data_IF_569563200076
#
_entry.id   IF_569563200076
#
_cell.length_a   1.000
_cell.length_b   1.000
_cell.length_c   1.000
_cell.angle_alpha   90.00
_cell.angle_beta   90.00
_cell.angle_gamma   90.00
#
_symmetry.space_group_name_H-M   'P 1'
#
loop_
_entity.id
_entity.type
_entity.pdbx_description
1 polymer ?
#
# COMPACT_ATOMS: atom_id res chain seq x y z
N UNK A 1 -12.05 2.63 -2.24
CA UNK A 1 -11.62 2.77 -3.23
C UNK A 1 -12.22 4.23 -3.70
N UNK A 2 -11.97 5.03 -5.06
CA UNK A 2 -12.18 6.23 -5.38
C UNK A 2 -13.48 5.82 -6.26
N UNK A 3 -14.94 6.55 -6.13
CA UNK A 3 -15.66 6.53 -7.15
C UNK A 3 -15.75 6.40 -8.48
N UNK A 4 -14.81 7.28 -9.10
CA UNK A 4 -14.31 7.66 -10.43
C UNK A 4 -13.31 5.95 -10.84
N UNK A 5 -12.80 4.93 -10.38
CA UNK A 5 -12.75 3.66 -10.57
C UNK A 5 -13.87 2.90 -11.03
N UNK A 6 -14.98 3.54 -10.98
CA UNK A 6 -16.08 2.42 -11.08
C UNK A 6 -17.05 3.45 -12.26
N UNK A 7 -17.24 4.92 -12.07
CA UNK A 7 -17.85 6.02 -12.96
C UNK A 7 -17.10 6.90 -13.34
N UNK A 8 -16.97 6.68 -14.35
CA UNK A 8 -16.02 8.35 -15.33
C UNK A 8 -16.55 9.43 -15.27
N UNK A 9 -18.10 9.75 -15.09
CA UNK A 9 -18.90 11.19 -14.76
C UNK A 9 -18.52 11.35 -13.14
N UNK A 10 -17.87 10.54 -12.22
CA UNK A 10 -17.92 11.20 -11.19
C UNK A 10 -17.06 12.42 -10.80
N UNK A 11 -17.67 13.40 -10.26
CA UNK A 11 -17.52 14.59 -9.81
C UNK A 11 -17.06 14.99 -8.91
N UNK A 12 -17.94 14.20 -7.83
CA UNK A 12 -17.65 14.19 -6.30
C UNK A 12 -16.39 13.92 -5.43
N UNK A 13 -15.95 14.12 -4.18
CA UNK A 13 -14.83 14.40 -3.36
C UNK A 13 -14.80 12.65 -3.29
N UNK A 14 -13.53 11.81 -2.94
CA UNK A 14 -13.20 10.40 -2.19
C UNK A 14 -12.21 10.77 -1.11
N UNK A 15 -13.06 10.94 0.13
CA UNK A 15 -12.42 10.79 1.57
C UNK A 15 -11.27 10.15 1.59
N UNK A 16 -11.07 9.02 0.92
CA UNK A 16 -10.23 8.30 0.67
C UNK A 16 -8.83 8.60 0.15
N UNK A 17 -9.12 9.36 -1.03
CA UNK A 17 -8.22 10.31 -1.91
C UNK A 17 -7.58 11.35 -1.10
N UNK A 18 -8.76 12.03 -0.49
CA UNK A 18 -8.19 13.79 -0.12
C UNK A 18 -7.42 13.15 1.88
N UNK A 19 -7.52 11.99 2.58
CA UNK A 19 -6.88 11.56 3.40
C UNK A 19 -5.32 11.15 2.42
N UNK A 20 -5.19 10.59 1.62
CA UNK A 20 -4.08 10.70 0.98
C UNK A 20 -3.54 11.15 0.91
N UNK A 21 -4.04 12.39 -0.48
CA UNK A 21 -3.34 13.84 -0.35
C UNK A 21 -3.04 14.62 0.64
N UNK A 22 -3.45 14.46 2.02
CA UNK A 22 -3.77 15.21 3.44
C UNK A 22 -2.32 14.66 4.11
N UNK A 23 -1.77 12.76 4.18
CA UNK A 23 -0.73 12.28 4.32
C UNK A 23 0.22 12.75 3.60
N UNK A 24 0.25 12.76 1.66
CA UNK A 24 0.95 13.01 1.30
C UNK A 24 1.39 14.39 1.45
N UNK A 25 1.21 15.14 1.81
CA UNK A 25 1.25 17.25 1.86
C UNK A 25 2.00 17.16 3.29
N UNK A 26 1.53 16.31 4.33
CA UNK A 26 1.84 16.94 5.59
C UNK A 26 3.33 15.70 5.75
N UNK A 27 3.13 14.91 4.71
CA UNK A 27 5.26 14.25 5.43
C UNK A 27 5.72 14.90 3.59
N UNK A 28 5.60 15.39 2.73
CA UNK A 28 6.33 16.23 2.13
C UNK A 28 6.93 17.61 3.07
N UNK A 29 5.86 17.95 3.57
CA UNK A 29 6.19 19.39 4.46
C UNK A 29 7.42 18.90 5.20
N UNK A 30 7.01 17.52 6.25
CA UNK A 30 8.04 17.27 6.73
C UNK A 30 9.32 16.75 6.48
N UNK A 31 9.73 16.50 5.35
CA UNK A 31 10.73 16.64 4.67
C UNK A 31 10.96 15.13 4.48
N UNK A 32 9.80 14.15 4.56
CA UNK A 32 9.87 13.03 4.91
C UNK A 32 9.78 12.37 2.82
N UNK A 33 10.32 11.46 2.16
CA UNK A 33 10.10 10.50 1.32
C UNK A 33 9.18 9.31 1.54
N UNK A 34 8.49 9.27 0.48
CA UNK A 34 6.85 8.84 0.77
C UNK A 34 6.40 7.89 -0.37
N UNK A 35 6.41 6.28 0.24
CA UNK A 35 6.10 5.30 -0.81
C UNK A 35 4.77 5.37 -0.60
N UNK A 36 3.83 5.11 -1.63
CA UNK A 36 2.43 5.19 -2.04
C UNK A 36 2.28 3.74 -2.67
N UNK A 37 1.54 2.93 -1.91
CA UNK A 37 1.07 1.69 -2.86
C UNK A 37 -0.48 1.65 -2.93
N UNK A 38 -0.29 1.11 -4.02
CA UNK A 38 -1.75 0.62 -4.38
C UNK A 38 -1.93 -0.79 -5.17
N UNK A 39 -2.98 -1.80 -5.09
CA UNK A 39 -3.44 -2.71 -6.05
C UNK A 39 -3.80 -2.09 -7.53
N UNK A 40 -4.17 -1.09 -7.35
CA UNK A 40 -4.69 -0.95 -8.78
C UNK A 40 -4.09 0.22 -9.32
N UNK A 41 -3.95 0.06 -10.34
CA UNK A 41 -2.86 1.15 -11.62
C UNK A 41 -3.19 2.59 -11.81
N UNK A 42 -5.27 2.52 -11.81
CA UNK A 42 -6.01 3.31 -12.21
C UNK A 42 -6.04 4.12 -10.95
N UNK A 43 -5.99 3.36 -9.44
CA UNK A 43 -6.03 4.42 -8.13
C UNK A 43 -4.51 5.40 -8.37
N UNK A 44 -4.14 4.74 -8.58
CA UNK A 44 -2.22 5.41 -8.88
C UNK A 44 -2.22 6.86 -9.75
N UNK A 45 -2.97 6.30 -11.25
CA UNK A 45 -3.24 7.74 -11.93
C UNK A 45 -4.32 8.47 -11.37
N UNK A 46 -5.37 8.62 -10.76
CA UNK A 46 -5.54 9.26 -9.69
C UNK A 46 -5.05 10.17 -9.26
N UNK A 47 -4.27 9.38 -8.54
CA UNK A 47 -3.16 9.98 -7.07
C UNK A 47 -2.01 10.81 -7.89
N UNK A 48 -1.55 10.52 -8.78
CA UNK A 48 -0.35 10.72 -9.87
C UNK A 48 -0.80 12.21 -10.48
N UNK A 49 -2.07 11.94 -10.94
CA UNK A 49 -2.66 13.24 -11.64
C UNK A 49 -3.09 14.57 -10.16
N UNK A 50 -3.32 14.29 -9.16
CA UNK A 50 -3.52 14.85 -8.34
C UNK A 50 -2.07 15.67 -7.48
N UNK A 51 -0.80 14.78 -7.51
CA UNK A 51 0.08 15.22 -7.19
C UNK A 51 0.84 15.99 -7.95
N UNK A 52 0.31 15.89 -9.22
CA UNK A 52 1.10 16.91 -10.69
C UNK A 52 0.22 18.30 -10.35
N UNK A 53 -0.97 18.35 -10.28
CA UNK A 53 -1.79 19.42 -9.83
C UNK A 53 -0.86 20.25 -8.41
N UNK A 54 -0.74 19.78 -7.48
CA UNK A 54 -0.34 20.24 -6.66
C UNK A 54 1.45 20.52 -7.15
N UNK A 55 1.76 20.39 -8.07
CA UNK A 55 3.57 20.66 -8.42
C UNK A 55 4.29 19.92 -7.36
N UNK A 56 3.93 18.66 -6.49
CA UNK A 56 4.84 17.77 -6.03
C UNK A 56 5.07 16.29 -7.08
N UNK A 57 6.47 16.62 -6.98
CA UNK A 57 7.23 15.61 -7.86
C UNK A 57 6.97 14.14 -7.39
N UNK A 58 6.86 13.20 -8.31
CA UNK A 58 6.95 11.75 -7.81
C UNK A 58 7.30 11.06 -8.82
N UNK A 59 7.86 9.65 -8.53
CA UNK A 59 8.22 8.70 -9.51
C UNK A 59 6.82 7.60 -9.46
N UNK A 60 6.26 6.98 -10.65
CA UNK A 60 5.63 5.93 -10.85
C UNK A 60 6.36 4.39 -11.22
N UNK A 61 6.02 3.58 -10.64
CA UNK A 61 6.79 2.18 -10.78
C UNK A 61 4.97 1.04 -11.22
N UNK A 62 4.84 0.97 -12.09
CA UNK A 62 3.94 0.00 -12.14
C UNK A 62 4.29 -1.57 -13.27
N UNK A 63 3.33 -2.44 -13.35
CA UNK A 63 3.55 -3.81 -13.54
C UNK A 63 4.54 -3.54 -14.95
N UNK A 64 4.27 -2.62 -16.06
CA UNK A 64 4.29 -2.55 -17.35
C UNK A 64 5.92 -2.30 -17.34
N UNK A 65 6.40 -0.98 -16.32
CA UNK A 65 7.68 -0.65 -16.01
C UNK A 65 9.08 -1.33 -16.56
N UNK A 66 9.83 -1.55 -17.86
CA UNK A 66 10.47 -2.39 -17.87
C UNK A 66 11.70 -2.22 -16.38
N UNK A 67 12.95 -3.44 -16.80
CA UNK A 67 13.25 -3.81 -15.42
C UNK A 67 14.64 -2.48 -15.38
N UNK A 68 15.15 -2.43 -16.93
CA UNK A 68 16.04 -1.47 -16.62
C UNK A 68 15.56 -0.28 -15.71
N UNK A 69 14.49 0.72 -16.08
CA UNK A 69 13.57 1.65 -15.80
C UNK A 69 13.60 1.84 -13.89
N UNK A 70 13.18 0.56 -13.64
CA UNK A 70 12.85 0.05 -12.32
C UNK A 70 13.81 0.77 -11.21
N UNK A 71 15.30 -0.31 -12.16
CA UNK A 71 16.66 -0.34 -11.43
C UNK A 71 16.19 1.17 -10.94
N UNK A 72 16.74 2.53 -12.54
CA UNK A 72 17.22 3.23 -12.44
C UNK A 72 16.13 4.52 -11.15
N UNK A 73 14.91 4.10 -11.57
CA UNK A 73 13.83 4.83 -10.55
C UNK A 73 14.18 4.56 -8.99
N UNK A 74 14.53 3.09 -8.86
CA UNK A 74 14.88 2.74 -7.42
C UNK A 74 16.19 3.96 -6.67
N UNK A 75 16.74 3.68 -7.97
CA UNK A 75 18.64 4.46 -7.26
C UNK A 75 18.39 5.69 -7.45
N UNK A 76 17.58 6.71 -8.22
CA UNK A 76 17.34 8.35 -8.34
C UNK A 76 16.21 8.38 -7.27
N UNK A 77 15.46 7.18 -6.71
CA UNK A 77 14.52 7.61 -5.64
C UNK A 77 15.42 8.12 -3.98
N UNK A 78 16.65 7.35 -3.96
CA UNK A 78 17.74 7.88 -3.05
C UNK A 78 18.26 8.65 -2.71
N UNK A 79 18.64 9.13 -3.93
CA UNK A 79 19.48 10.60 -4.12
C UNK A 79 19.13 11.80 -4.64
N UNK A 80 17.77 11.68 -5.39
CA UNK A 80 17.04 13.00 -6.05
C UNK A 80 16.09 13.76 -4.88
N UNK A 81 15.30 14.54 -5.20
CA UNK A 81 14.60 15.55 -4.34
C UNK A 81 13.03 15.51 -4.96
N UNK A 82 12.54 14.16 -5.49
CA UNK A 82 11.67 13.60 -5.58
C UNK A 82 10.72 12.83 -4.41
N UNK A 83 9.68 13.08 -3.80
CA UNK A 83 9.38 13.08 -2.40
C UNK A 83 8.48 11.85 -2.79
N UNK A 84 7.91 11.83 -3.68
CA UNK A 84 6.84 10.92 -3.72
C UNK A 84 6.94 9.28 -4.86
N UNK A 85 6.93 8.03 -4.09
CA UNK A 85 6.94 6.76 -5.40
C UNK A 85 5.21 6.42 -5.47
N UNK A 86 5.15 6.01 -6.52
CA UNK A 86 3.69 5.62 -6.73
C UNK A 86 3.73 3.72 -7.24
N UNK A 87 3.82 3.29 -6.48
CA UNK A 87 3.90 1.93 -6.76
C UNK A 87 2.90 0.93 -6.57
N UNK A 88 2.61 0.43 -8.03
CA UNK A 88 1.85 -0.62 -7.85
C UNK A 88 2.18 -2.27 -7.09
N UNK A 89 1.31 -2.62 -6.11
CA UNK A 89 1.91 -3.76 -5.12
C UNK A 89 1.94 -4.96 -6.05
N UNK A 90 1.97 -5.33 -7.19
CA UNK A 90 2.54 -6.45 -7.95
C UNK A 90 3.22 -5.96 -8.28
N UNK A 91 4.00 -4.45 -8.61
CA UNK A 91 6.00 -4.19 -8.90
C UNK A 91 6.66 -4.65 -8.04
N UNK A 92 5.91 -3.41 -6.84
CA UNK A 92 6.59 -3.72 -6.00
C UNK A 92 7.16 -5.21 -4.90
N UNK A 93 6.81 -6.12 -5.56
CA UNK A 93 7.30 -7.47 -5.43
C UNK A 93 8.51 -7.93 -5.83
N UNK A 94 9.30 -6.94 -6.69
CA UNK A 94 10.51 -7.64 -6.99
C UNK A 94 11.42 -7.16 -6.61
N UNK A 95 12.06 -7.38 -5.04
CA UNK A 95 13.26 -6.98 -4.62
C UNK A 95 13.71 -5.58 -4.66
N UNK A 96 13.24 -4.67 -5.09
CA UNK A 96 13.00 -2.80 -4.84
C UNK A 96 13.53 -2.60 -3.18
N UNK A 97 15.00 -1.70 -3.30
CA UNK A 97 15.58 -1.97 -1.58
C UNK A 97 15.07 0.28 -1.85
N UNK A 98 14.18 0.66 -1.16
CA UNK A 98 13.14 1.84 -1.10
C UNK A 98 14.03 2.77 0.28
N UNK A 99 14.74 2.45 1.08
CA UNK A 99 15.21 2.78 2.31
C UNK A 99 15.44 4.33 2.11
N UNK A 100 15.50 5.04 1.14
CA UNK A 100 15.29 6.60 1.33
C UNK A 100 13.66 7.06 1.98
N UNK A 101 12.75 6.53 2.01
CA UNK A 101 11.93 6.37 2.85
C UNK A 101 11.45 6.60 3.87
N UNK A 102 10.53 7.45 4.75
CA UNK A 102 10.22 7.10 6.04
C UNK A 102 8.93 6.81 6.16
N UNK A 103 7.83 6.92 4.96
CA UNK A 103 6.45 7.46 4.84
C UNK A 103 5.83 6.19 4.00
N UNK A 104 5.15 4.72 4.39
CA UNK A 104 4.58 4.31 3.70
C UNK A 104 3.16 4.51 4.12
N UNK A 105 2.63 4.37 2.96
CA UNK A 105 0.66 4.48 2.50
C UNK A 105 0.77 3.76 1.43
N UNK A 106 -0.37 2.37 2.26
CA UNK A 106 -1.15 1.71 1.04
C UNK A 106 -2.52 2.00 1.33
N UNK A 107 -2.96 2.76 -0.17
CA UNK A 107 -4.26 3.22 -0.45
C UNK A 107 -5.38 2.55 -0.42
N UNK A 108 -5.17 0.97 -0.58
CA UNK A 108 -6.43 -0.01 -0.38
C UNK A 108 -5.76 -0.88 0.26
N UNK A 109 -6.82 -1.73 0.77
CA UNK A 109 -6.58 -2.97 1.66
C UNK A 109 -5.90 -3.85 0.56
N UNK A 110 -5.09 -5.05 0.49
CA UNK A 110 -5.07 -6.23 -0.55
C UNK A 110 -5.12 -7.75 0.05
N UNK A 111 -5.89 -8.78 0.07
CA UNK A 111 -6.26 -9.50 0.47
C UNK A 111 -5.16 -10.73 0.74
N UNK A 112 -3.96 -10.60 0.36
CA UNK A 112 -2.74 -11.08 0.59
C UNK A 112 -2.12 -10.22 1.95
N UNK A 113 -2.04 -10.46 2.99
CA UNK A 113 -1.24 -9.51 4.09
C UNK A 113 0.27 -9.91 3.64
N UNK A 114 0.76 -10.77 3.32
CA UNK A 114 2.17 -10.99 3.00
C UNK A 114 2.40 -9.98 1.79
N UNK A 115 1.95 -9.56 0.99
CA UNK A 115 2.74 -8.34 -0.30
C UNK A 115 2.05 -8.04 0.30
N UNK A 116 1.48 -6.80 1.27
CA UNK A 116 1.33 -5.75 2.00
C UNK A 116 2.48 -5.74 2.80
N UNK A 117 2.66 -6.57 3.67
CA UNK A 117 3.60 -6.71 4.59
C UNK A 117 5.38 -6.67 3.93
N UNK A 118 5.44 -7.48 3.14
CA UNK A 118 6.60 -7.40 2.27
C UNK A 118 6.78 -6.08 1.15
N UNK A 119 5.96 -5.36 0.82
CA UNK A 119 5.69 -3.62 -0.03
C UNK A 119 6.40 -2.94 1.31
N UNK A 120 5.76 -3.29 2.61
CA UNK A 120 6.31 -2.30 3.46
C UNK A 120 7.86 -2.94 3.89
N UNK A 121 8.24 -3.70 3.61
CA UNK A 121 9.77 -4.23 4.30
C UNK A 121 10.59 -3.90 3.41
N UNK A 122 10.10 -3.00 1.70
CA UNK A 122 11.19 -2.28 1.22
C UNK A 122 11.76 -1.17 1.56
N UNK A 123 10.72 -0.26 2.65
CA UNK A 123 11.24 0.74 3.21
C UNK A 123 12.11 0.72 4.74
N UNK A 124 11.54 -0.83 4.93
CA UNK A 124 12.36 -1.09 6.48
C UNK A 124 13.07 -2.17 6.58
N UNK A 125 14.32 -1.90 5.60
CA UNK A 125 15.97 -3.18 5.41
C UNK A 125 16.82 -2.68 6.29
N UNK A 126 18.03 -3.39 6.17
CA UNK A 126 19.01 -3.02 7.17
C UNK A 126 19.57 -1.76 5.66
N UNK A 127 20.08 -0.79 6.54
CA UNK A 127 20.61 0.63 5.88
C UNK A 127 19.58 2.01 6.12
N UNK A 128 18.35 1.69 6.55
CA UNK A 128 17.20 2.54 7.27
C UNK A 128 17.63 3.10 8.18
N UNK A 129 17.83 4.69 8.67
CA UNK A 129 18.37 5.30 9.41
C UNK A 129 17.06 6.00 10.18
N UNK A 130 16.18 6.39 9.60
CA UNK A 130 14.90 6.54 9.95
C UNK A 130 13.66 5.67 10.73
N UNK A 131 12.51 6.27 11.95
CA UNK A 131 11.53 4.92 11.66
C UNK A 131 10.55 5.00 10.82
N UNK A 132 10.10 4.11 9.91
CA UNK A 132 8.98 3.89 8.93
C UNK A 132 7.89 4.27 9.52
N UNK A 133 6.57 4.92 9.73
CA UNK A 133 5.65 5.04 9.62
C UNK A 133 4.61 4.57 8.45
N UNK A 134 3.70 3.81 8.82
CA UNK A 134 2.84 3.11 7.96
C UNK A 134 1.63 3.61 8.22
N UNK A 135 0.78 4.11 7.48
CA UNK A 135 -0.42 4.56 7.02
C UNK A 135 -1.34 3.29 6.10
N UNK A 136 -2.07 2.58 6.33
CA UNK A 136 -3.00 1.67 6.02
C UNK A 136 -4.48 2.39 5.88
N UNK A 137 -4.90 2.72 4.66
CA UNK A 137 -6.42 3.21 4.45
C UNK A 137 -7.50 2.60 4.19
N UNK A 138 -8.53 2.56 4.84
CA UNK A 138 -9.68 1.66 5.23
C UNK A 138 -10.61 2.45 4.80
N UNK A 139 -11.80 2.37 4.02
CA UNK A 139 -12.96 2.95 4.01
C UNK A 139 -13.86 2.20 5.06
N UNK A 140 -14.55 3.16 5.71
CA UNK A 140 -15.57 2.66 6.72
C UNK A 140 -16.83 1.56 5.96
N UNK A 141 -17.21 1.05 6.64
CA UNK A 141 -18.76 0.39 6.06
C UNK A 141 -18.40 -0.04 4.70
N UNK A 142 -17.58 -0.83 4.03
CA UNK A 142 -17.08 -1.21 3.38
C UNK A 142 -16.19 -2.48 3.08
N UNK A 143 -16.24 -3.30 1.98
CA UNK A 143 -15.74 -4.86 1.49
C UNK A 143 -14.22 -4.59 2.44
N UNK A 144 -13.66 -3.54 2.05
CA UNK A 144 -12.29 -2.85 2.95
C UNK A 144 -12.06 -3.58 4.06
N UNK A 145 -13.19 -3.32 5.06
CA UNK A 145 -12.81 -3.63 6.72
C UNK A 145 -13.07 -4.96 6.93
N UNK A 146 -14.00 -5.91 6.08
CA UNK A 146 -13.57 -6.98 6.03
C UNK A 146 -12.69 -8.06 5.44
N UNK A 147 -11.86 -7.55 4.90
CA UNK A 147 -10.32 -7.21 3.90
C UNK A 147 -9.69 -7.47 5.19
N UNK A 148 -9.45 -6.68 5.89
CA UNK A 148 -8.91 -6.24 7.26
C UNK A 148 -8.66 -7.27 8.50
N UNK A 149 -10.15 -7.70 9.18
CA UNK A 149 -10.77 -8.75 9.42
C UNK A 149 -10.10 -10.10 9.34
N UNK A 150 -10.22 -10.55 7.79
CA UNK A 150 -9.66 -11.71 7.24
C UNK A 150 -8.05 -11.61 7.28
N UNK A 151 -7.34 -10.76 7.63
CA UNK A 151 -6.12 -10.83 7.37
C UNK A 151 -5.51 -11.06 8.66
N UNK A 152 -5.88 -10.50 9.31
CA UNK A 152 -5.86 -10.62 11.23
C UNK A 152 -6.15 -11.80 11.65
N UNK A 153 -6.94 -12.02 11.39
CA UNK A 153 -7.56 -13.78 11.69
C UNK A 153 -6.76 -14.72 11.50
N UNK A 154 -6.17 -14.27 9.72
CA UNK A 154 -5.09 -15.08 9.37
C UNK A 154 -3.73 -14.82 9.88
N UNK A 155 -3.75 -13.98 10.44
CA UNK A 155 -1.91 -13.74 10.84
C UNK A 155 -2.05 -14.18 12.05
N UNK A 156 -3.17 -14.50 13.58
CA UNK A 156 -3.79 -14.81 14.60
C UNK A 156 -3.48 -15.79 14.43
N UNK A 157 -4.04 -17.13 13.63
CA UNK A 157 -3.96 -18.75 13.17
C UNK A 157 -2.34 -18.91 13.07
N UNK A 158 -1.81 -17.91 11.99
CA UNK A 158 -0.67 -18.43 11.61
C UNK A 158 0.30 -18.58 13.29
N UNK A 159 0.32 -17.78 13.69
CA UNK A 159 0.86 -17.20 15.43
C UNK A 159 0.41 -18.25 16.14
N UNK A 160 -1.00 -19.12 16.45
CA UNK A 160 -1.32 -20.00 16.88
C UNK A 160 -0.60 -21.46 16.30
N UNK A 161 -0.34 -21.82 15.23
CA UNK A 161 0.33 -23.00 14.37
C UNK A 161 1.52 -22.47 15.20
N UNK A 162 2.59 -21.42 14.79
CA UNK A 162 3.89 -21.50 15.13
C UNK A 162 4.47 -21.66 16.45
N UNK A 163 3.66 -21.34 17.06
CA UNK A 163 3.68 -20.89 18.82
C UNK A 163 3.48 -22.55 19.48
N UNK A 164 2.98 -23.47 18.51
CA UNK A 164 2.69 -24.83 18.79
C UNK A 164 1.74 -25.52 20.15
N UNK A 165 0.40 -24.19 20.23
CA UNK A 165 -0.82 -24.16 21.11
C UNK A 165 -1.98 -24.76 20.05
N UNK A 166 -2.08 -25.82 20.02
CA UNK A 166 -2.69 -26.91 19.68
C UNK A 166 -3.42 -27.19 18.15
N UNK A 167 -2.90 -28.11 17.78
CA UNK A 167 -3.42 -28.37 15.94
C UNK A 167 -4.97 -29.49 16.21
N UNK A 168 -5.43 -29.20 17.44
CA UNK A 168 -6.53 -29.89 17.34
C UNK A 168 -7.85 -28.81 17.72
N UNK A 169 -7.75 -27.74 17.20
CA UNK A 169 -8.59 -26.68 17.32
C UNK A 169 -8.98 -25.91 16.44
N UNK A 170 -8.21 -25.72 15.30
CA UNK A 170 -8.10 -24.99 14.00
C UNK A 170 -9.25 -25.77 12.93
N UNK A 171 -10.40 -25.81 13.39
CA UNK A 171 -11.28 -26.32 11.90
C UNK A 171 -12.24 -25.22 12.03
N UNK A 172 -12.11 -24.79 10.19
CA UNK A 172 -13.20 -23.47 10.07
C UNK A 172 -14.62 -24.47 9.83
N UNK A 173 -15.52 -23.89 10.48
CA UNK A 173 -16.82 -24.32 9.99
C UNK A 173 -17.34 -24.11 8.56
N UNK A 174 -18.39 -24.65 8.08
CA UNK A 174 -18.83 -24.44 7.12
C UNK A 174 -19.39 -23.08 6.57
N UNK A 175 -19.94 -22.92 7.84
CA UNK A 175 -20.57 -21.31 7.92
C UNK A 175 -19.17 -20.21 8.03
N UNK A 176 -18.31 -20.36 8.76
CA UNK A 176 -17.40 -19.21 8.73
C UNK A 176 -16.82 -19.34 7.56
N UNK A 177 -16.81 -20.12 6.99
CA UNK A 177 -15.81 -19.89 5.22
C UNK A 177 -16.92 -19.54 4.08
N UNK A 178 -18.12 -20.14 4.29
CA UNK A 178 -19.27 -19.16 3.74
C UNK A 178 -19.57 -17.90 4.06
N UNK A 179 -19.27 -17.34 5.30
CA UNK A 179 -19.10 -16.15 5.37
C UNK A 179 -18.20 -15.23 5.23
N UNK A 180 -17.35 -15.90 5.17
CA UNK A 180 -15.96 -15.17 4.28
C UNK A 180 -15.75 -15.23 2.66
N UNK A 181 -16.65 -15.79 2.75
CA UNK A 181 -16.78 -15.73 0.55
C UNK A 181 -17.88 -15.51 0.36
N UNK A 182 -19.06 -15.02 0.84
CA UNK A 182 -19.88 -14.04 0.84
C UNK A 182 -20.36 -12.94 1.20
#
# INVERSE_FOLDING_TARGET
CDPRLCYDNYRGSSAKLETCMDLVRRGVAGGHKILLFSQFTSMLEIIGKRLSEREIPFHRLIGSTPKEERAFLTESFKTDDVKGFLISLKAGGTGLNLTGASVVVHADPWWNAAATDQATDRAHRIGQKHVVTVYKLVSEGTIEEKIIAIQERKKELAKQVLEGEGMDSVSFTKEEILELLG
#
